data_IF_231792116947
#
_entry.id   IF_231792116947
#
_cell.length_a   1.000
_cell.length_b   1.000
_cell.length_c   1.000
_cell.angle_alpha   90.00
_cell.angle_beta   90.00
_cell.angle_gamma   90.00
#
_symmetry.space_group_name_H-M   'P 1'
#
loop_
_entity.id
_entity.type
_entity.pdbx_description
1 polymer ?
#
# COMPACT_ATOMS: atom_id res chain seq x y z
N UNK A 1 9.07 -10.37 17.44
CA UNK A 1 9.04 -11.00 16.67
C UNK A 1 7.53 -10.88 15.75
N UNK A 2 7.42 -10.55 14.80
CA UNK A 2 6.84 -10.15 13.80
C UNK A 2 5.82 -11.67 13.36
N UNK A 3 4.21 -10.89 13.57
CA UNK A 3 3.55 -12.06 13.57
C UNK A 3 3.20 -11.97 11.55
N UNK A 4 3.31 -12.79 11.02
CA UNK A 4 2.63 -13.44 9.90
C UNK A 4 1.70 -12.40 9.19
N UNK A 5 1.87 -11.69 8.35
CA UNK A 5 0.51 -11.00 7.26
C UNK A 5 0.58 -11.91 6.55
N UNK A 6 -0.96 -12.43 6.53
CA UNK A 6 -1.80 -12.82 5.24
C UNK A 6 -2.16 -11.47 4.33
N UNK A 7 -1.89 -12.03 2.93
CA UNK A 7 -1.97 -11.19 1.92
C UNK A 7 -2.58 -11.63 0.61
N UNK A 8 -3.53 -11.01 0.11
CA UNK A 8 -5.21 -11.33 -0.40
C UNK A 8 -5.02 -10.28 -1.51
N UNK A 9 -5.24 -10.79 -2.75
CA UNK A 9 -5.05 -10.32 -3.98
C UNK A 9 -6.70 -9.89 -4.43
N UNK A 10 -7.66 -8.58 -4.99
CA UNK A 10 -8.85 -8.54 -4.88
C UNK A 10 -8.76 -7.68 -6.07
N UNK A 11 -9.68 -7.97 -6.70
CA UNK A 11 -10.11 -7.36 -8.14
C UNK A 11 -11.00 -6.13 -7.80
N UNK A 12 -10.22 -4.89 -8.48
CA UNK A 12 -10.90 -3.53 -8.08
C UNK A 12 -12.29 -3.41 -7.55
N UNK A 13 -12.66 -3.86 -9.02
CA UNK A 13 -14.82 -3.94 -8.42
C UNK A 13 -15.04 -4.05 -7.34
N UNK A 14 -14.58 -4.89 -6.84
CA UNK A 14 -14.76 -5.25 -5.12
C UNK A 14 -14.21 -4.32 -4.03
N UNK A 15 -14.10 -3.36 -4.90
CA UNK A 15 -13.45 -2.40 -3.46
C UNK A 15 -14.43 -1.87 -2.74
N UNK A 16 -15.45 -2.02 -3.50
CA UNK A 16 -17.07 -1.64 -2.02
C UNK A 16 -16.75 -2.77 -0.83
N UNK A 17 -16.58 -4.13 -1.19
CA UNK A 17 -16.48 -5.38 0.16
C UNK A 17 -15.68 -5.04 0.67
N UNK A 18 -14.43 -4.78 0.44
CA UNK A 18 -13.30 -4.63 0.75
C UNK A 18 -13.11 -3.13 2.01
N UNK A 19 -14.09 -1.95 1.80
CA UNK A 19 -14.69 -0.83 2.52
C UNK A 19 -15.35 -1.04 3.21
N UNK A 20 -16.36 -1.53 3.34
CA UNK A 20 -17.24 -2.27 4.06
C UNK A 20 -16.30 -3.38 5.56
N UNK A 21 -15.59 -3.92 4.76
CA UNK A 21 -14.71 -4.76 5.87
C UNK A 21 -13.92 -4.28 6.64
N UNK A 22 -13.44 -2.97 6.10
CA UNK A 22 -12.33 -2.01 6.74
C UNK A 22 -13.04 -1.59 7.92
N UNK A 23 -14.02 -0.68 7.53
CA UNK A 23 -15.09 0.04 8.27
C UNK A 23 -15.68 -0.33 9.59
N UNK A 24 -15.89 -2.27 9.32
CA UNK A 24 -16.29 -3.37 10.53
C UNK A 24 -15.34 -3.31 11.23
N UNK A 25 -14.09 -3.00 10.86
CA UNK A 25 -12.92 -3.68 11.58
C UNK A 25 -12.83 -2.40 12.46
N UNK A 26 -12.48 -1.12 11.73
CA UNK A 26 -12.22 0.02 12.23
C UNK A 26 -12.96 0.77 13.30
N UNK A 27 -14.61 0.01 13.32
CA UNK A 27 -15.25 0.55 14.80
C UNK A 27 -15.19 -0.65 15.87
N UNK A 28 -14.62 -1.51 15.22
CA UNK A 28 -13.97 -2.38 16.41
C UNK A 28 -12.92 -1.92 17.26
N UNK A 29 -12.39 -0.68 16.78
CA UNK A 29 -10.96 -0.55 16.98
C UNK A 29 -9.50 -0.77 17.22
N UNK A 30 -9.91 -1.61 15.71
CA UNK A 30 -8.52 -2.33 15.03
C UNK A 30 -7.98 -0.94 13.98
N UNK A 31 -6.83 -0.67 13.59
CA UNK A 31 -6.79 0.15 12.80
C UNK A 31 -5.82 -0.23 11.41
N UNK A 32 -6.24 0.71 10.65
CA UNK A 32 -6.08 0.35 9.71
C UNK A 32 -5.25 1.28 8.59
N UNK A 33 -4.31 1.06 7.48
CA UNK A 33 -3.67 1.72 6.54
C UNK A 33 -4.74 1.85 5.61
N UNK A 34 -4.79 2.78 4.29
CA UNK A 34 -5.46 2.79 3.16
C UNK A 34 -4.34 3.37 1.89
N UNK A 35 -3.72 2.94 1.43
CA UNK A 35 -3.05 3.41 0.42
C UNK A 35 -3.75 3.42 -0.78
N UNK A 36 -3.57 5.01 -1.17
CA UNK A 36 -3.82 5.38 -2.66
C UNK A 36 -2.54 5.24 -3.62
N UNK A 37 -2.45 5.01 -4.86
CA UNK A 37 -1.56 5.24 -5.93
C UNK A 37 -2.43 5.20 -7.08
N UNK A 38 -1.87 6.67 -7.94
CA UNK A 38 -2.43 6.65 -9.17
C UNK A 38 -1.76 7.06 -10.02
N UNK A 39 -0.79 7.72 -10.15
CA UNK A 39 0.27 7.80 -11.44
C UNK A 39 1.74 8.02 -10.10
N UNK A 40 2.29 7.30 -10.65
CA UNK A 40 3.31 7.18 -9.99
C UNK A 40 4.47 8.56 -9.80
N UNK A 41 4.67 9.04 -10.63
CA UNK A 41 4.96 10.15 -11.26
C UNK A 41 4.57 11.80 -10.55
N UNK A 42 3.31 11.44 -10.34
CA UNK A 42 2.53 13.00 -9.59
C UNK A 42 1.80 13.54 -8.59
N UNK A 43 2.55 13.39 -7.60
CA UNK A 43 3.07 13.52 -6.21
C UNK A 43 1.57 14.79 -6.10
N UNK A 44 1.00 15.18 -7.02
CA UNK A 44 -0.30 16.11 -6.98
C UNK A 44 -1.03 15.39 -7.53
N UNK A 45 -1.59 14.18 -8.31
CA UNK A 45 -2.51 13.50 -8.78
C UNK A 45 -2.36 12.52 -7.58
N UNK A 46 -1.60 12.21 -7.11
CA UNK A 46 -1.52 10.90 -6.04
C UNK A 46 -2.55 11.82 -4.69
N UNK A 47 -1.53 13.36 -4.66
CA UNK A 47 -2.31 13.36 -3.57
C UNK A 47 -4.06 14.00 -3.48
N UNK A 48 -4.44 14.23 -4.65
CA UNK A 48 -5.98 14.46 -5.22
C UNK A 48 -6.28 13.14 -4.74
N UNK A 49 -6.18 12.00 -5.27
CA UNK A 49 -6.71 10.85 -4.97
C UNK A 49 -6.74 10.30 -3.51
N UNK A 50 -5.81 10.71 -2.80
CA UNK A 50 -6.33 10.77 -1.16
C UNK A 50 -7.09 11.33 -0.35
N UNK A 51 -7.47 12.64 -1.16
CA UNK A 51 -8.18 13.45 -0.50
C UNK A 51 -9.59 13.09 -1.38
N UNK A 52 -9.50 12.27 -2.16
CA UNK A 52 -11.22 12.02 -2.30
C UNK A 52 -11.72 10.92 -2.02
N UNK A 53 -10.47 10.23 -1.75
CA UNK A 53 -11.09 9.06 -0.71
C UNK A 53 -11.24 8.81 0.53
N UNK A 54 -10.12 10.45 1.09
CA UNK A 54 -10.67 10.91 2.20
C UNK A 54 -12.01 11.16 2.67
N UNK A 55 -12.46 11.95 1.70
CA UNK A 55 -13.74 12.57 1.39
C UNK A 55 -14.89 11.21 1.46
N UNK A 56 -14.47 10.82 0.53
CA UNK A 56 -15.49 9.27 0.44
C UNK A 56 -16.13 8.93 1.47
N UNK A 57 -14.61 8.35 1.95
CA UNK A 57 -14.76 7.66 3.92
C UNK A 57 -15.47 8.54 4.87
N UNK A 58 -15.26 9.10 4.75
CA UNK A 58 -15.40 10.25 5.63
C UNK A 58 -17.20 10.31 5.92
N UNK A 59 -17.39 10.73 4.41
CA UNK A 59 -19.25 11.22 4.19
C UNK A 59 -20.01 9.56 4.70
N UNK A 60 -19.37 8.65 3.92
CA UNK A 60 -19.71 7.24 4.34
C UNK A 60 -19.84 6.62 5.91
N UNK A 61 -18.64 6.46 6.47
CA UNK A 61 -18.45 6.65 7.59
C UNK A 61 -18.19 7.42 8.60
N UNK A 62 -18.75 8.24 9.18
CA UNK A 62 -18.98 9.50 10.37
C UNK A 62 -17.98 8.80 11.47
N UNK A 63 -18.59 7.78 11.79
CA UNK A 63 -18.37 7.23 13.06
C UNK A 63 -16.57 6.81 13.05
N UNK A 64 -16.10 6.78 12.28
CA UNK A 64 -14.58 6.61 12.16
C UNK A 64 -13.83 7.52 12.35
N UNK A 65 -12.71 7.53 12.84
CA UNK A 65 -12.20 8.87 12.94
C UNK A 65 -11.00 8.83 11.52
N UNK A 66 -10.98 9.24 10.64
CA UNK A 66 -10.24 9.49 9.70
C UNK A 66 -8.91 10.16 9.54
N UNK A 67 -7.47 9.98 8.92
CA UNK A 67 -6.29 10.71 9.33
C UNK A 67 -6.02 10.87 7.59
N UNK A 68 -5.52 11.66 6.98
CA UNK A 68 -4.66 11.96 5.95
C UNK A 68 -3.42 12.31 5.70
N UNK A 69 -2.43 11.69 4.86
CA UNK A 69 -0.99 11.96 4.64
C UNK A 69 -0.73 11.60 3.28
N UNK A 70 -0.36 12.43 2.16
CA UNK A 70 0.20 12.85 1.36
C UNK A 70 1.44 13.90 1.26
N UNK A 71 2.29 13.76 0.07
CA UNK A 71 3.19 14.17 -0.44
C UNK A 71 3.24 15.97 -0.30
N UNK A 72 1.99 16.46 -0.56
CA UNK A 72 1.94 18.14 -0.65
C UNK A 72 1.64 18.57 0.74
N UNK A 73 1.53 17.79 1.72
CA UNK A 73 1.19 18.17 3.06
C UNK A 73 2.79 18.47 3.53
N UNK A 74 2.82 19.50 4.27
CA UNK A 74 4.08 19.83 4.99
C UNK A 74 4.44 18.89 5.85
N UNK A 75 5.72 19.18 6.04
CA UNK A 75 6.07 18.03 7.02
C UNK A 75 5.89 17.88 8.44
N UNK A 76 4.98 19.05 9.13
CA UNK A 76 4.75 19.29 10.53
C UNK A 76 3.10 18.26 10.46
N UNK A 77 2.36 18.64 9.23
CA UNK A 77 1.32 18.33 9.59
C UNK A 77 0.96 16.70 9.38
N UNK A 78 2.16 16.18 8.13
CA UNK A 78 2.18 14.66 8.07
C UNK A 78 2.54 13.91 9.91
N UNK A 79 3.28 14.61 10.07
CA UNK A 79 4.00 14.16 11.84
C UNK A 79 2.80 14.16 12.63
N UNK A 80 1.82 15.01 12.85
CA UNK A 80 0.73 15.53 13.72
C UNK A 80 -0.18 13.86 12.92
N UNK A 81 -0.50 13.94 11.77
CA UNK A 81 -1.38 12.82 11.46
C UNK A 81 -0.77 11.68 12.41
N UNK A 82 0.25 11.44 11.82
CA UNK A 82 0.88 9.57 11.86
C UNK A 82 0.86 10.02 13.66
N UNK A 83 1.40 11.15 14.39
CA UNK A 83 1.33 11.02 16.02
C UNK A 83 -0.07 10.56 16.40
N UNK A 84 -1.30 11.31 15.94
CA UNK A 84 -2.61 11.24 16.26
C UNK A 84 -3.08 9.60 15.69
N UNK A 85 -2.51 8.87 14.79
CA UNK A 85 -2.71 7.06 14.57
C UNK A 85 -2.21 6.75 15.25
N UNK A 86 -0.98 6.59 15.77
CA UNK A 86 -0.02 5.92 16.40
C UNK A 86 -0.49 5.95 17.99
N UNK A 87 -1.44 7.34 18.43
CA UNK A 87 -1.91 7.31 19.79
C UNK A 87 -3.47 6.46 19.28
N UNK A 88 -3.75 5.92 18.71
CA UNK A 88 -5.09 5.48 18.49
C UNK A 88 -6.15 6.57 18.30
N UNK A 89 -6.13 7.84 18.42
CA UNK A 89 -7.14 8.76 18.06
C UNK A 89 -7.97 8.80 16.87
N UNK A 90 -7.14 8.03 15.19
CA UNK A 90 -7.29 7.82 14.50
C UNK A 90 -7.47 6.57 14.05
N UNK A 91 -8.32 5.65 13.39
CA UNK A 91 -8.65 4.54 13.18
C UNK A 91 -7.85 3.69 11.67
N UNK A 92 -8.69 4.80 10.72
CA UNK A 92 -7.99 4.97 9.61
C UNK A 92 -7.05 5.87 9.15
N UNK A 93 -6.06 5.18 8.55
CA UNK A 93 -5.09 6.19 7.93
C UNK A 93 -5.27 6.66 6.16
N UNK A 94 -5.59 7.25 5.71
CA UNK A 94 -5.50 7.11 4.39
C UNK A 94 -4.20 8.26 3.86
N UNK A 95 -3.44 7.23 2.71
CA UNK A 95 -2.26 8.21 2.72
C UNK A 95 -1.29 7.37 1.12
N UNK A 96 -0.82 8.10 0.57
CA UNK A 96 -0.30 7.76 -0.66
C UNK A 96 1.54 7.14 -0.31
N UNK A 97 1.99 6.18 -1.33
CA UNK A 97 2.82 5.70 -1.12
C UNK A 97 4.20 6.08 -0.65
N UNK A 98 3.84 7.84 -0.15
CA UNK A 98 5.18 8.57 1.08
C UNK A 98 4.74 8.56 2.44
N UNK A 99 4.26 6.90 2.65
CA UNK A 99 4.06 6.99 4.23
C UNK A 99 5.22 7.11 4.71
N UNK A 100 5.48 7.90 6.30
CA UNK A 100 6.95 8.15 6.74
C UNK A 100 7.44 6.19 7.04
N UNK A 101 8.39 6.18 7.19
CA UNK A 101 9.35 5.62 7.91
C UNK A 101 9.55 5.78 9.44
N UNK A 102 9.74 4.86 10.64
CA UNK A 102 9.93 5.35 11.70
C UNK A 102 9.05 5.65 12.42
N UNK A 103 7.49 5.27 12.25
CA UNK A 103 6.81 5.47 13.21
C UNK A 103 5.87 4.50 13.82
N UNK A 104 6.20 3.38 14.73
CA UNK A 104 5.95 2.13 14.73
C UNK A 104 4.28 2.17 15.11
N UNK A 105 3.08 1.48 14.33
CA UNK A 105 1.90 1.60 15.08
C UNK A 105 1.53 0.04 15.24
N UNK A 106 1.35 -0.39 16.21
CA UNK A 106 1.56 -2.19 16.51
C UNK A 106 0.18 -2.49 17.02
N UNK A 107 -0.87 -1.33 17.28
CA UNK A 107 -2.49 -1.93 16.59
C UNK A 107 -2.96 -1.39 15.42
N UNK A 108 -1.80 -1.25 14.50
CA UNK A 108 -2.38 -1.62 12.73
C UNK A 108 -2.19 -2.82 11.90
N UNK A 109 -3.37 -3.18 12.30
CA UNK A 109 -3.42 -4.76 11.62
C UNK A 109 -3.56 -5.02 10.27
N UNK A 110 -4.15 -4.22 9.52
CA UNK A 110 -4.66 -4.21 8.01
C UNK A 110 -4.09 -3.14 7.28
N UNK A 111 -3.87 -3.32 6.26
CA UNK A 111 -3.54 -2.83 5.22
C UNK A 111 -3.85 -3.18 3.82
N UNK A 112 -4.62 -1.72 3.18
CA UNK A 112 -5.26 -1.86 2.29
C UNK A 112 -4.42 -1.08 0.93
N UNK A 113 -4.00 -1.94 -0.27
CA UNK A 113 -2.99 -0.79 -1.41
C UNK A 113 -4.42 -0.57 -2.31
N UNK A 114 -4.60 -0.02 -3.09
CA UNK A 114 -5.58 0.73 -4.18
C UNK A 114 -3.85 0.44 -5.50
N UNK A 115 -4.68 -0.12 -6.64
CA UNK A 115 -4.48 -0.09 -7.94
C UNK A 115 -2.66 -0.49 -7.65
N UNK A 116 -2.47 -2.24 -7.04
CA UNK A 116 -1.53 -2.40 -5.87
C UNK A 116 -0.32 -2.83 -7.33
N UNK A 117 -1.09 -2.54 -8.24
CA UNK A 117 -0.52 -3.66 -9.88
C UNK A 117 0.51 -2.52 -10.45
N UNK A 118 0.16 -1.20 -10.02
CA UNK A 118 0.91 -0.34 -10.32
C UNK A 118 2.26 0.26 -9.65
N UNK A 119 2.55 -1.03 -8.43
CA UNK A 119 3.45 -0.46 -7.46
C UNK A 119 4.26 -1.60 -8.05
N UNK A 120 5.55 -1.72 -7.63
CA UNK A 120 6.94 -3.00 -7.93
C UNK A 120 6.90 -3.36 -6.42
N UNK A 121 7.55 -5.06 -6.73
CA UNK A 121 7.50 -5.64 -5.46
C UNK A 121 7.92 -5.39 -4.54
N UNK A 122 9.65 -3.93 -4.00
CA UNK A 122 10.12 -3.66 -2.77
C UNK A 122 9.16 -2.66 -2.16
N UNK A 123 8.54 -1.87 -3.04
CA UNK A 123 7.65 -1.00 -2.74
C UNK A 123 6.62 -1.62 -2.03
N UNK A 124 5.72 -2.47 -2.61
CA UNK A 124 4.65 -3.31 -2.16
C UNK A 124 5.08 -4.00 -0.47
N UNK A 125 6.25 -4.83 -0.86
CA UNK A 125 6.90 -5.23 0.50
C UNK A 125 6.78 -3.90 2.15
N UNK A 126 7.54 -3.20 1.60
CA UNK A 126 8.02 -1.96 2.60
C UNK A 126 6.57 -1.54 3.13
N UNK A 127 5.71 -1.30 2.62
CA UNK A 127 4.44 -1.04 2.72
C UNK A 127 3.63 -2.27 3.75
N UNK A 128 3.57 -3.32 3.29
CA UNK A 128 3.12 -4.53 3.87
C UNK A 128 3.64 -4.59 5.38
N UNK A 129 5.10 -4.10 5.42
CA UNK A 129 5.87 -3.94 6.64
C UNK A 129 5.26 -3.08 7.32
N UNK A 130 4.25 -2.40 7.15
CA UNK A 130 3.88 -1.73 8.21
C UNK A 130 2.54 -2.10 9.26
N UNK A 131 2.40 -3.32 8.58
CA UNK A 131 1.51 -3.73 9.72
C UNK A 131 2.47 -5.00 10.37
N UNK A 132 1.69 -5.91 11.04
CA UNK A 132 2.18 -7.09 11.80
C UNK A 132 3.56 -7.11 12.76
N UNK A 133 3.29 -5.99 13.35
CA UNK A 133 4.49 -5.46 14.56
C UNK A 133 3.43 -5.68 15.78
N UNK A 134 2.13 -5.95 16.02
CA UNK A 134 1.59 -6.47 17.12
C UNK A 134 1.83 -8.17 17.39
N UNK A 135 0.75 -8.08 18.80
CA UNK A 135 0.21 -9.30 18.67
C UNK A 135 -0.56 -10.07 17.67
N UNK A 136 -1.21 -8.77 16.87
CA UNK A 136 -2.86 -9.72 16.49
C UNK A 136 -2.31 -10.18 15.03
N UNK A 137 -2.81 -10.90 14.92
CA UNK A 137 -3.17 -11.38 13.30
C UNK A 137 -3.35 -10.25 12.31
N UNK A 138 -2.46 -9.85 11.04
CA UNK A 138 -2.32 -9.00 10.15
C UNK A 138 -2.74 -9.22 8.77
N UNK A 139 -3.34 -8.87 8.18
CA UNK A 139 -3.63 -8.35 6.33
C UNK A 139 -3.31 -7.64 5.68
N UNK A 140 -3.27 -8.09 4.71
CA UNK A 140 -2.82 -7.20 3.47
C UNK A 140 -3.88 -7.52 2.59
N UNK A 141 -4.99 -6.29 2.31
CA UNK A 141 -5.28 -6.08 0.78
C UNK A 141 -5.06 -5.83 -0.55
N UNK A 142 -4.41 -5.92 -1.69
CA UNK A 142 -3.53 -5.79 -2.63
C UNK A 142 -4.90 -5.83 -3.79
N UNK A 143 -5.58 -4.19 -3.99
CA UNK A 143 -6.06 -4.39 -4.76
C UNK A 143 -6.20 -3.80 -6.27
N UNK A 144 -6.55 -5.00 -7.59
CA UNK A 144 -5.89 -4.84 -8.83
C UNK A 144 -6.97 -3.97 -9.89
N UNK A 145 -6.54 -3.47 -10.64
CA UNK A 145 -7.31 -3.31 -12.20
C UNK A 145 -6.88 -4.15 -12.98
N UNK A 146 -7.92 -4.73 -13.50
CA UNK A 146 -7.85 -5.85 -14.57
C UNK A 146 -7.76 -4.87 -16.10
N UNK A 147 -6.97 -4.92 -16.92
CA UNK A 147 -6.00 -6.48 -17.49
C UNK A 147 -5.08 -6.19 -16.68
N UNK A 148 -4.60 -7.44 -15.80
CA UNK A 148 -3.11 -7.05 -15.81
C UNK A 148 -2.06 -8.11 -16.73
N UNK A 149 -1.00 -6.71 -16.70
CA UNK A 149 -0.04 -7.81 -17.15
C UNK A 149 0.93 -8.59 -16.71
N UNK A 150 1.87 -9.54 -17.91
CA UNK A 150 2.07 -10.89 -16.76
C UNK A 150 2.89 -10.06 -16.08
N UNK A 151 3.76 -9.36 -15.91
CA UNK A 151 4.50 -8.96 -14.75
C UNK A 151 3.92 -8.30 -13.42
N UNK A 152 2.64 -7.71 -13.80
CA UNK A 152 1.04 -7.42 -12.82
C UNK A 152 0.98 -8.75 -12.01
N UNK A 153 0.58 -9.75 -13.04
CA UNK A 153 0.39 -11.07 -12.00
C UNK A 153 1.15 -11.65 -11.37
N UNK A 154 2.17 -11.52 -11.74
CA UNK A 154 3.61 -12.54 -11.56
C UNK A 154 3.91 -11.95 -10.09
N UNK A 155 4.01 -10.37 -9.88
CA UNK A 155 4.14 -9.62 -8.56
C UNK A 155 3.13 -9.63 -7.50
N UNK A 156 1.77 -9.70 -8.00
CA UNK A 156 0.82 -10.13 -6.80
C UNK A 156 0.66 -11.60 -6.13
N UNK A 157 0.99 -12.27 -7.42
CA UNK A 157 1.17 -13.42 -6.97
C UNK A 157 2.29 -14.02 -5.97
N UNK A 158 3.56 -13.10 -6.25
CA UNK A 158 5.06 -13.32 -5.32
C UNK A 158 3.95 -12.64 -4.11
N UNK A 159 3.30 -11.26 -3.66
CA UNK A 159 3.30 -11.17 -2.54
C UNK A 159 2.42 -11.96 -1.77
N UNK A 160 1.48 -12.44 -2.85
CA UNK A 160 0.27 -13.48 -2.13
C UNK A 160 1.07 -14.24 -1.36
N UNK A 161 2.18 -15.39 -2.11
CA UNK A 161 2.49 -16.05 -1.22
C UNK A 161 3.91 -16.39 -0.46
N UNK A 162 4.52 -15.28 0.03
CA UNK A 162 5.63 -14.92 0.80
C UNK A 162 6.13 -13.19 1.01
N UNK A 163 6.30 -13.77 2.19
CA UNK A 163 7.06 -12.98 3.37
C UNK A 163 8.20 -12.39 3.63
N UNK A 164 8.83 -13.61 2.90
CA UNK A 164 10.95 -13.20 3.13
C UNK A 164 10.79 -12.26 2.36
N UNK A 165 11.64 -11.28 2.34
CA UNK A 165 12.44 -10.31 2.00
C UNK A 165 13.33 -10.32 1.33
N UNK A 166 14.42 -11.37 1.41
CA UNK A 166 14.89 -12.24 0.12
C UNK A 166 14.47 -12.57 -1.23
N UNK A 167 13.47 -13.66 -0.81
CA UNK A 167 12.57 -14.03 -1.73
C UNK A 167 12.29 -12.84 -2.84
N UNK A 168 11.47 -12.03 -1.93
CA UNK A 168 11.09 -10.62 -2.74
C UNK A 168 11.87 -10.08 -3.43
N UNK A 169 13.17 -9.60 -3.22
CA UNK A 169 14.42 -9.10 -3.45
C UNK A 169 14.73 -9.91 -4.88
N UNK A 170 14.64 -11.17 -4.32
CA UNK A 170 15.33 -11.99 -6.07
C UNK A 170 14.37 -12.11 -6.68
N UNK A 171 13.01 -11.78 -6.69
CA UNK A 171 11.94 -12.27 -7.40
C UNK A 171 11.38 -10.98 -8.26
N UNK A 172 11.85 -9.38 -7.23
CA UNK A 172 12.00 -8.08 -7.94
C UNK A 172 12.98 -7.88 -8.94
N UNK A 173 14.15 -8.55 -8.47
CA UNK A 173 15.41 -8.63 -9.67
C UNK A 173 15.28 -9.57 -11.12
N UNK A 174 14.23 -10.38 -11.03
CA UNK A 174 14.15 -11.57 -11.86
C UNK A 174 13.05 -10.09 -13.16
N UNK A 175 12.14 -9.96 -12.43
CA UNK A 175 11.11 -9.32 -13.03
C UNK A 175 11.83 -8.03 -13.44
N UNK A 176 12.79 -7.48 -13.48
CA UNK A 176 13.25 -6.55 -14.25
C UNK A 176 13.72 -6.78 -15.19
N UNK A 177 14.73 -7.49 -14.92
CA UNK A 177 16.02 -7.80 -15.81
C UNK A 177 16.92 -7.08 -16.02
N UNK A 178 18.31 -8.22 -16.64
CA UNK A 178 19.67 -7.70 -16.92
C UNK A 178 19.70 -6.11 -16.85
N UNK A 179 18.55 -5.28 -18.29
CA UNK A 179 19.24 -4.45 -18.70
C UNK A 179 18.63 -3.48 -17.78
N UNK A 180 17.82 -3.50 -17.13
CA UNK A 180 17.23 -2.61 -15.98
C UNK A 180 18.43 -2.68 -14.92
N UNK A 181 18.93 -3.67 -14.31
CA UNK A 181 20.20 -3.90 -13.65
C UNK A 181 21.40 -3.15 -13.94
N UNK A 182 21.31 -3.20 -14.90
CA UNK A 182 22.51 -2.33 -15.69
C UNK A 182 22.82 -0.64 -15.55
N UNK A 183 21.41 -0.61 -14.96
CA UNK A 183 21.32 1.10 -15.01
C UNK A 183 21.07 1.58 -16.10
N UNK A 184 20.45 1.27 -17.57
CA UNK A 184 20.50 1.71 -18.61
C UNK A 184 19.28 2.13 -18.56
N UNK A 185 18.72 2.42 -17.87
CA UNK A 185 17.30 2.88 -17.50
C UNK A 185 17.05 3.96 -18.30
N UNK A 186 17.33 4.38 -18.87
CA UNK A 186 16.90 5.66 -19.08
C UNK A 186 16.17 5.20 -19.73
N UNK A 187 15.71 4.48 -19.69
CA UNK A 187 14.63 4.53 -20.38
C UNK A 187 14.05 4.04 -20.80
N UNK A 188 13.98 4.02 -20.47
CA UNK A 188 13.32 3.47 -20.40
C UNK A 188 13.08 2.99 -20.48
N UNK A 189 12.82 3.03 -20.52
CA UNK A 189 12.74 2.63 -21.09
C UNK A 189 12.71 1.44 -21.38
N UNK A 190 12.68 1.13 -22.01
CA UNK A 190 12.83 0.71 -22.85
C UNK A 190 12.81 -0.11 -23.14
N UNK A 191 12.47 0.04 -23.19
CA UNK A 191 12.18 -1.12 -23.87
C UNK A 191 13.01 -1.90 -23.92
N UNK A 192 14.01 -2.32 -24.07
CA UNK A 192 14.56 -3.18 -23.59
C UNK A 192 14.09 -4.02 -22.45
N UNK A 193 13.47 -3.53 -21.93
CA UNK A 193 13.15 -4.32 -20.97
C UNK A 193 12.47 -5.30 -21.47
N UNK A 194 12.35 -5.44 -22.15
CA UNK A 194 11.73 -6.65 -23.16
C UNK A 194 12.64 -7.67 -23.06
N UNK A 195 13.61 -7.69 -23.30
CA UNK A 195 13.97 -8.87 -23.33
C UNK A 195 13.40 -9.87 -22.35
N UNK A 196 13.29 -9.53 -21.95
CA UNK A 196 13.41 -10.52 -20.88
C UNK A 196 12.78 -11.43 -21.32
N UNK A 197 13.17 -11.45 -21.69
CA UNK A 197 13.04 -12.09 -21.51
C UNK A 197 12.53 -13.07 -21.40
#
# INVERSE_FOLDING_TARGET
GRTPIQTVTIPLDRREEVLQRIATNCAEGKQAYWVCTLVEQSETLDAQAAEATFAEIKERFPEINIGLVHGKMKPDEKQAVMQQFKNNELQLLIATTVIEVGVDVPNASLMVIENAERLGLSQLHQLRGRVGRGAKASFCALLYKNPLSQNGQERLRIMRETNDGFIIAEKDLELRGPGELLGTKQTGDMGFRVAKL
#
